data_IF_812348614841
#
_entry.id   IF_812348614841
#
_cell.length_a   1.000
_cell.length_b   1.000
_cell.length_c   1.000
_cell.angle_alpha   90.00
_cell.angle_beta   90.00
_cell.angle_gamma   90.00
#
_symmetry.space_group_name_H-M   'P 1'
#
loop_
_entity.id
_entity.type
_entity.pdbx_description
1 polymer ?
#
# COMPACT_ATOMS: atom_id res chain seq x y z
N UNK A 1 -10.95 6.40 -14.72
CA UNK A 1 -11.40 7.79 -13.87
C UNK A 1 -10.72 8.86 -14.55
N UNK A 2 -11.51 9.56 -15.00
CA UNK A 2 -10.87 10.82 -15.87
C UNK A 2 -10.61 12.22 -14.94
N UNK A 3 -9.68 12.92 -15.06
CA UNK A 3 -8.92 13.63 -14.44
C UNK A 3 -8.87 14.93 -15.19
N UNK A 4 -9.20 16.32 -14.64
CA UNK A 4 -8.78 17.49 -15.22
C UNK A 4 -7.90 18.08 -14.84
N UNK A 5 -6.82 18.68 -15.24
CA UNK A 5 -5.53 19.27 -15.15
C UNK A 5 -5.63 20.59 -15.28
N UNK A 6 -5.11 21.98 -14.20
CA UNK A 6 -5.32 22.74 -14.12
C UNK A 6 -3.76 23.91 -13.97
N UNK A 7 -3.64 24.56 -15.24
CA UNK A 7 -2.41 24.93 -15.58
C UNK A 7 -2.51 26.48 -15.48
N UNK A 8 -1.28 26.87 -14.33
CA UNK A 8 -0.94 28.58 -14.39
C UNK A 8 -0.44 28.87 -15.82
N UNK A 9 -0.20 30.35 -16.20
CA UNK A 9 0.18 31.04 -17.44
C UNK A 9 1.62 30.63 -17.49
N UNK A 10 2.22 29.93 -16.69
CA UNK A 10 3.89 29.44 -17.11
C UNK A 10 3.45 27.81 -17.53
N UNK A 11 2.39 27.23 -17.89
CA UNK A 11 2.29 25.86 -17.64
C UNK A 11 2.59 25.14 -16.45
N UNK A 12 3.04 25.77 -15.38
CA UNK A 12 3.05 25.43 -14.04
C UNK A 12 1.64 24.17 -13.36
N UNK A 13 1.45 22.83 -13.51
CA UNK A 13 0.66 22.11 -13.08
C UNK A 13 -0.08 22.90 -11.43
N UNK A 14 -1.27 23.29 -11.39
CA UNK A 14 -1.67 23.91 -9.94
C UNK A 14 -2.74 22.81 -9.05
N UNK A 15 -3.33 22.45 -10.10
CA UNK A 15 -4.02 21.64 -9.51
C UNK A 15 -4.33 20.25 -10.90
N UNK A 16 -5.29 18.92 -10.05
CA UNK A 16 -5.56 18.28 -10.63
C UNK A 16 -7.03 17.98 -10.06
N UNK A 17 -8.08 17.89 -10.64
CA UNK A 17 -9.12 17.74 -10.21
C UNK A 17 -10.17 16.64 -10.79
N UNK A 18 -10.29 15.37 -9.44
CA UNK A 18 -11.27 14.10 -10.18
C UNK A 18 -12.64 14.58 -10.19
N UNK A 19 -12.85 14.00 -10.77
CA UNK A 19 -15.28 13.81 -10.71
C UNK A 19 -15.52 12.61 -10.39
N UNK A 20 -16.97 12.55 -10.24
CA UNK A 20 -17.92 11.19 -9.70
C UNK A 20 -18.75 10.85 -11.71
N UNK A 21 -19.17 10.35 -11.42
CA UNK A 21 -20.10 9.71 -12.41
C UNK A 21 -20.88 10.92 -12.86
N UNK A 22 -21.27 11.77 -12.46
CA UNK A 22 -22.01 12.68 -12.46
C UNK A 22 -21.18 14.38 -12.80
N UNK A 23 -19.64 14.27 -12.90
CA UNK A 23 -18.90 15.57 -13.73
C UNK A 23 -18.98 16.08 -11.94
N UNK A 24 -19.50 15.95 -11.21
CA UNK A 24 -19.18 16.69 -9.66
C UNK A 24 -17.56 16.47 -9.08
N UNK A 25 -17.25 17.35 -9.17
CA UNK A 25 -15.81 17.59 -8.39
C UNK A 25 -15.69 16.90 -7.14
N UNK A 26 -15.00 15.57 -7.05
CA UNK A 26 -15.13 14.70 -5.59
C UNK A 26 -13.54 14.71 -4.95
N UNK A 27 -12.32 14.83 -5.85
CA UNK A 27 -11.21 14.85 -5.17
C UNK A 27 -10.36 15.80 -6.05
N UNK A 28 -9.72 16.85 -4.93
CA UNK A 28 -8.65 17.68 -5.91
C UNK A 28 -7.47 17.54 -5.13
N UNK A 29 -6.31 17.56 -6.28
CA UNK A 29 -4.81 17.52 -5.80
C UNK A 29 -4.23 19.09 -6.28
N UNK A 30 -3.48 19.87 -5.17
CA UNK A 30 -2.99 20.90 -4.99
C UNK A 30 -1.21 20.81 -5.16
N UNK A 31 -0.91 21.75 -5.76
CA UNK A 31 0.38 21.26 -6.39
C UNK A 31 0.99 22.60 -6.81
N UNK A 32 2.48 22.73 -5.69
CA UNK A 32 3.19 24.08 -5.75
C UNK A 32 4.47 23.39 -6.64
N UNK A 33 5.25 24.35 -7.12
CA UNK A 33 6.48 24.38 -7.98
C UNK A 33 7.74 23.82 -6.84
N UNK A 34 8.14 23.22 -7.17
CA UNK A 34 9.43 22.49 -5.85
C UNK A 34 10.59 23.53 -6.95
N UNK A 35 11.90 23.55 -6.47
CA UNK A 35 12.87 24.22 -6.44
C UNK A 35 13.61 24.29 -8.02
N UNK A 36 13.31 22.45 -8.67
CA UNK A 36 13.78 21.71 -9.51
C UNK A 36 12.59 21.80 -10.68
N UNK A 37 11.65 22.83 -10.74
CA UNK A 37 10.28 23.20 -11.41
C UNK A 37 9.85 21.71 -11.70
N UNK A 38 9.81 21.21 -10.75
CA UNK A 38 8.55 19.74 -10.63
C UNK A 38 7.47 19.77 -9.92
N UNK A 39 6.28 19.38 -10.03
CA UNK A 39 5.64 19.73 -9.47
C UNK A 39 5.16 18.96 -8.46
N UNK A 40 5.19 19.68 -6.98
CA UNK A 40 4.71 18.85 -5.39
C UNK A 40 3.65 19.34 -4.86
N UNK A 41 3.06 18.64 -4.73
CA UNK A 41 1.64 17.66 -4.07
C UNK A 41 1.76 18.69 -2.78
N UNK A 42 0.72 19.41 -2.77
CA UNK A 42 0.52 20.49 -1.52
C UNK A 42 -0.66 19.80 -0.55
N UNK A 43 -1.93 20.01 -1.00
CA UNK A 43 -2.87 19.19 -0.49
C UNK A 43 -3.56 18.35 -1.01
N UNK A 44 -4.57 17.60 -0.73
CA UNK A 44 -5.60 17.02 -1.35
C UNK A 44 -6.70 17.21 -0.23
N UNK A 45 -7.74 17.42 -1.30
CA UNK A 45 -9.15 17.58 -0.66
C UNK A 45 -10.06 16.40 -1.07
N UNK A 46 -10.93 16.23 -0.14
CA UNK A 46 -12.26 15.36 -0.97
C UNK A 46 -13.36 15.64 -0.22
N UNK A 47 -14.37 15.48 -1.26
CA UNK A 47 -16.19 15.70 -0.62
C UNK A 47 -16.53 14.68 0.45
N UNK A 48 -16.49 14.65 1.23
CA UNK A 48 -17.52 13.59 2.03
C UNK A 48 -19.21 13.80 2.15
N UNK A 49 -19.78 13.61 1.13
CA UNK A 49 -21.43 14.19 1.19
C UNK A 49 -21.43 15.96 1.57
N UNK A 50 -21.48 16.58 2.42
CA UNK A 50 -21.21 18.27 2.44
C UNK A 50 -20.12 18.27 2.80
N UNK A 51 -19.31 17.45 3.84
CA UNK A 51 -17.92 18.53 3.89
C UNK A 51 -16.84 18.24 3.10
N UNK A 52 -16.05 18.83 3.27
CA UNK A 52 -14.67 18.89 2.53
C UNK A 52 -13.54 18.26 4.13
N UNK A 53 -12.85 17.28 3.28
CA UNK A 53 -11.69 16.72 4.17
C UNK A 53 -10.35 16.78 3.55
N UNK A 54 -9.40 17.09 4.44
CA UNK A 54 -8.19 18.01 3.52
C UNK A 54 -6.97 16.83 4.52
N UNK A 55 -5.96 16.77 3.31
CA UNK A 55 -4.80 15.79 3.72
C UNK A 55 -3.65 16.57 3.22
N UNK A 56 -2.42 16.42 3.81
CA UNK A 56 -1.36 17.25 3.38
C UNK A 56 -0.45 16.50 2.80
N UNK A 57 -0.53 15.04 3.14
CA UNK A 57 0.45 14.07 2.39
C UNK A 57 -0.83 12.68 1.99
N UNK A 58 -0.33 12.25 0.82
CA UNK A 58 -1.08 11.19 -0.14
C UNK A 58 -1.16 10.42 1.22
N UNK A 59 -0.18 9.62 1.94
CA UNK A 59 -0.24 8.62 2.78
C UNK A 59 -1.36 8.74 3.50
N UNK A 60 -1.52 9.98 4.24
CA UNK A 60 -2.75 10.06 5.43
C UNK A 60 -3.96 9.82 4.77
N UNK A 61 -3.88 10.29 3.13
CA UNK A 61 -5.27 10.00 2.38
C UNK A 61 -5.67 8.71 2.02
N UNK A 62 -4.19 7.82 1.86
CA UNK A 62 -4.67 6.81 1.89
C UNK A 62 -5.03 6.09 2.99
N UNK A 63 -4.44 6.44 3.80
CA UNK A 63 -4.78 5.94 5.57
C UNK A 63 -6.36 5.95 5.90
N UNK A 64 -6.66 7.22 4.95
CA UNK A 64 -8.07 7.54 5.33
C UNK A 64 -9.59 6.33 4.60
N UNK A 65 -8.96 6.24 3.30
CA UNK A 65 -9.67 5.02 3.33
C UNK A 65 -9.51 3.36 3.58
N UNK A 66 -8.31 3.72 4.10
CA UNK A 66 -7.90 2.17 4.58
C UNK A 66 -8.98 2.00 5.59
N UNK A 67 -8.89 2.72 6.80
CA UNK A 67 -9.94 3.49 8.07
C UNK A 67 -11.57 2.89 8.01
N UNK A 68 -12.05 3.98 6.55
CA UNK A 68 -13.16 3.77 6.59
C UNK A 68 -13.35 2.03 5.60
N UNK A 69 -12.31 1.53 5.31
CA UNK A 69 -12.64 0.41 4.85
C UNK A 69 -12.63 -1.12 6.08
N UNK A 70 -11.77 -0.59 7.00
CA UNK A 70 -11.51 -1.37 8.37
C UNK A 70 -13.02 -1.23 9.17
N UNK A 71 -13.49 0.46 9.20
CA UNK A 71 -14.92 0.48 10.13
C UNK A 71 -16.03 -0.41 9.41
N UNK A 72 -15.88 -0.85 8.32
CA UNK A 72 -16.84 -1.27 7.63
C UNK A 72 -17.00 -2.56 7.53
N UNK A 73 -15.90 -3.25 7.99
CA UNK A 73 -15.50 -4.80 7.93
C UNK A 73 -14.92 -4.99 9.23
N UNK A 74 -15.17 -5.46 10.00
CA UNK A 74 -14.26 -6.01 11.48
C UNK A 74 -13.35 -7.04 11.51
N UNK A 75 -13.33 -7.73 9.93
CA UNK A 75 -12.64 -8.87 9.84
C UNK A 75 -11.94 -8.39 8.58
N UNK A 76 -11.70 -6.96 8.51
CA UNK A 76 -10.81 -6.85 7.30
C UNK A 76 -9.20 -7.15 7.57
N UNK A 77 -8.57 -8.20 6.33
CA UNK A 77 -7.16 -8.32 6.42
C UNK A 77 -6.52 -7.09 5.35
N UNK A 78 -5.33 -6.24 5.72
CA UNK A 78 -4.46 -5.73 4.74
C UNK A 78 -3.44 -6.62 4.33
N UNK A 79 -2.69 -6.62 3.19
CA UNK A 79 -1.89 -6.94 2.52
C UNK A 79 -1.15 -5.63 1.49
N UNK A 80 0.32 -5.74 2.14
CA UNK A 80 0.83 -4.60 0.86
C UNK A 80 2.10 -5.02 0.25
N UNK A 81 2.56 -5.10 -0.84
CA UNK A 81 3.35 -5.08 -1.48
C UNK A 81 4.02 -3.82 -1.89
N UNK A 82 5.37 -3.23 -2.03
CA UNK A 82 6.32 -1.97 -2.30
C UNK A 82 6.17 -0.97 -1.16
N UNK A 83 7.06 -1.74 -0.14
CA UNK A 83 6.54 -1.47 1.58
C UNK A 83 6.97 0.56 1.22
N UNK A 84 8.21 1.25 0.83
CA UNK A 84 7.85 2.71 0.39
C UNK A 84 7.11 3.43 0.15
N UNK A 85 5.69 2.87 -0.82
CA UNK A 85 4.71 3.27 -1.39
C UNK A 85 3.50 3.31 -0.07
N UNK A 86 2.99 1.90 0.40
CA UNK A 86 2.26 1.62 1.13
C UNK A 86 2.62 1.71 2.71
N UNK A 87 3.78 1.75 2.85
CA UNK A 87 3.86 1.69 4.80
C UNK A 87 3.36 2.66 5.01
N UNK A 88 4.03 4.40 4.20
CA UNK A 88 3.59 5.30 5.59
C UNK A 88 2.18 5.22 5.43
N UNK A 89 1.01 4.85 4.79
CA UNK A 89 -0.30 4.86 4.58
C UNK A 89 -0.83 4.32 5.84
N UNK A 90 -0.28 3.13 6.25
CA UNK A 90 -0.43 1.79 7.16
C UNK A 90 -0.02 2.37 8.69
N UNK A 91 1.33 2.97 8.81
CA UNK A 91 1.56 4.08 9.61
C UNK A 91 0.27 5.51 10.03
N UNK A 92 -0.37 5.94 9.13
CA UNK A 92 -1.19 6.78 9.45
C UNK A 92 -2.47 6.51 9.48
N UNK A 93 -3.18 5.00 9.96
CA UNK A 93 -3.96 4.59 10.12
C UNK A 93 -4.46 4.55 11.67
N UNK A 94 -5.87 5.10 11.72
CA UNK A 94 -6.17 5.02 13.24
C UNK A 94 -6.41 3.62 13.76
N UNK A 95 -7.51 2.79 12.75
CA UNK A 95 -7.59 1.76 13.40
C UNK A 95 -6.29 -0.02 13.14
N UNK A 96 -6.23 -0.38 13.76
CA UNK A 96 -5.35 -2.16 13.67
C UNK A 96 -6.38 -2.58 12.94
N UNK A 97 -5.65 -3.43 12.02
CA UNK A 97 -5.98 -4.22 11.52
C UNK A 97 -5.01 -5.50 11.53
N UNK A 98 -5.23 -6.73 11.26
CA UNK A 98 -4.26 -7.74 10.78
C UNK A 98 -3.76 -7.09 9.28
N UNK A 99 -2.24 -6.71 9.18
CA UNK A 99 -1.55 -6.60 8.08
C UNK A 99 -0.41 -7.34 7.66
N UNK A 100 -0.17 -7.41 6.56
CA UNK A 100 0.75 -8.17 5.84
C UNK A 100 1.82 -7.75 4.92
N UNK A 101 2.97 -8.09 4.81
CA UNK A 101 4.00 -7.34 4.11
C UNK A 101 4.10 -8.63 3.14
N UNK A 102 4.06 -8.34 1.54
CA UNK A 102 4.74 -9.22 0.85
C UNK A 102 5.42 -9.18 0.41
N UNK A 103 6.83 -10.33 0.27
CA UNK A 103 8.00 -10.30 -0.19
C UNK A 103 8.19 -11.08 -1.54
N UNK A 104 8.48 -10.50 -2.83
CA UNK A 104 8.47 -10.46 -3.97
C UNK A 104 10.55 -10.71 -3.69
N UNK A 105 10.70 -9.63 -3.47
CA UNK A 105 12.37 -9.47 -3.70
C UNK A 105 13.51 -10.40 -2.65
N UNK A 106 14.67 -10.40 -2.91
CA UNK A 106 14.92 -10.63 -1.78
C UNK A 106 15.68 -9.78 -0.87
N UNK A 107 15.67 -10.25 0.68
CA UNK A 107 15.70 -9.43 2.03
C UNK A 107 17.39 -8.51 2.35
N UNK A 108 17.68 -9.42 1.30
CA UNK A 108 19.17 -8.63 1.07
C UNK A 108 20.15 -8.85 -0.04
N UNK A 109 20.76 -8.22 -0.70
CA UNK A 109 21.51 -8.18 -2.20
C UNK A 109 22.29 -10.01 -2.14
N UNK A 110 22.78 -10.36 -1.50
CA UNK A 110 23.48 -11.65 -1.39
C UNK A 110 22.47 -12.83 -1.16
N UNK A 111 21.61 -12.23 -0.74
CA UNK A 111 20.10 -13.03 -0.26
C UNK A 111 20.68 -13.96 0.99
N UNK A 112 21.76 -13.37 1.72
CA UNK A 112 22.31 -14.16 2.59
C UNK A 112 21.77 -12.98 4.51
N UNK A 113 21.99 -13.71 5.58
CA UNK A 113 21.46 -12.61 6.74
C UNK A 113 22.70 -11.83 7.27
N UNK A 114 23.61 -12.36 6.97
CA UNK A 114 25.45 -11.77 7.20
C UNK A 114 25.42 -10.14 6.73
N UNK A 115 24.09 -10.18 5.58
CA UNK A 115 24.35 -9.11 4.72
C UNK A 115 23.34 -8.08 5.11
N UNK A 116 23.56 -6.56 4.67
CA UNK A 116 22.53 -5.47 4.72
C UNK A 116 21.44 -5.69 4.74
N UNK A 117 20.55 -5.78 5.06
CA UNK A 117 18.82 -5.67 4.74
C UNK A 117 18.84 -4.05 3.99
N UNK A 118 18.12 -4.38 2.60
CA UNK A 118 17.64 -2.94 2.14
C UNK A 118 17.13 -2.12 2.80
N UNK A 119 17.24 -1.26 3.06
CA UNK A 119 16.60 -0.05 4.05
C UNK A 119 15.16 0.19 3.42
N UNK A 120 14.51 -0.21 2.49
CA UNK A 120 13.11 -0.26 2.34
C UNK A 120 12.21 -1.23 2.98
N UNK A 121 13.27 -2.00 3.58
CA UNK A 121 12.35 -2.84 5.02
C UNK A 121 12.45 -2.70 6.14
N UNK A 122 13.36 -1.39 6.50
CA UNK A 122 13.27 -0.94 8.03
C UNK A 122 12.03 -0.51 8.41
N UNK A 123 11.38 0.44 8.16
CA UNK A 123 9.91 0.51 8.38
C UNK A 123 9.24 -0.26 9.06
N UNK A 124 9.66 -1.54 8.61
CA UNK A 124 8.57 -3.08 8.82
C UNK A 124 8.73 -3.20 10.01
N UNK A 125 10.14 -3.50 10.46
CA UNK A 125 10.56 -3.71 11.98
C UNK A 125 9.59 -2.61 13.06
N UNK A 126 9.20 -1.23 12.66
CA UNK A 126 8.89 -0.35 13.53
C UNK A 126 7.22 -0.12 13.12
N UNK A 127 6.70 -0.46 12.05
CA UNK A 127 5.42 -1.26 12.56
C UNK A 127 5.01 -2.48 12.65
N UNK A 128 6.15 -3.00 12.80
CA UNK A 128 5.51 -4.61 13.98
C UNK A 128 5.38 -4.32 14.88
N UNK A 129 6.22 -3.57 15.79
CA UNK A 129 6.93 -3.10 16.87
C UNK A 129 5.42 -2.79 17.31
N UNK A 130 5.12 -1.08 16.49
CA UNK A 130 4.02 -0.54 16.76
C UNK A 130 2.68 -1.44 16.45
N UNK A 131 2.56 -3.09 16.18
CA UNK A 131 1.55 -3.37 15.46
C UNK A 131 0.42 -3.28 14.64
N UNK A 132 1.33 -2.30 13.83
CA UNK A 132 0.38 -1.99 12.71
C UNK A 132 0.72 -3.30 11.56
N UNK A 133 1.62 -3.89 11.67
CA UNK A 133 2.08 -5.38 10.81
C UNK A 133 2.23 -6.32 11.20
N UNK A 134 1.23 -7.38 11.21
CA UNK A 134 1.07 -8.77 11.97
C UNK A 134 2.20 -9.66 11.35
N UNK A 135 2.65 -9.36 10.42
CA UNK A 135 3.54 -10.26 9.90
C UNK A 135 3.90 -10.22 8.32
N UNK A 136 4.43 -11.60 7.83
CA UNK A 136 5.12 -10.99 6.27
C UNK A 136 4.61 -12.09 5.76
N UNK A 137 4.74 -12.35 3.63
CA UNK A 137 4.50 -13.51 3.72
C UNK A 137 5.51 -13.08 2.65
N UNK A 138 6.18 -14.78 2.36
CA UNK A 138 7.65 -14.81 1.51
C UNK A 138 7.36 -16.08 0.39
N UNK A 139 8.47 -15.68 -0.63
CA UNK A 139 8.10 -16.23 -1.73
C UNK A 139 8.93 -17.75 -1.43
N UNK A 140 9.56 -18.28 -0.43
CA UNK A 140 10.40 -19.13 -0.15
C UNK A 140 10.08 -19.58 1.48
N UNK A 141 10.25 -20.80 1.82
CA UNK A 141 10.51 -21.01 3.12
C UNK A 141 11.80 -20.57 4.09
N UNK A 142 13.07 -20.69 3.19
CA UNK A 142 13.92 -19.93 3.79
C UNK A 142 13.94 -18.19 3.90
N UNK A 143 13.13 -18.00 2.88
CA UNK A 143 13.26 -16.27 3.44
C UNK A 143 12.15 -15.97 4.25
N UNK A 144 10.93 -16.46 4.44
CA UNK A 144 10.18 -16.45 5.26
C UNK A 144 11.11 -16.49 7.01
N UNK A 145 11.66 -17.77 6.97
CA UNK A 145 12.72 -18.09 8.04
C UNK A 145 13.63 -16.70 8.41
N UNK A 146 14.05 -16.26 7.29
CA UNK A 146 15.39 -15.26 7.28
C UNK A 146 14.69 -13.66 7.43
N UNK A 147 13.45 -13.43 7.22
CA UNK A 147 12.36 -11.92 7.30
C UNK A 147 12.07 -12.36 8.32
N UNK A 148 11.96 -12.99 9.42
CA UNK A 148 11.01 -13.36 10.33
C UNK A 148 12.25 -12.81 11.72
N UNK A 149 13.25 -13.58 11.79
CA UNK A 149 14.68 -13.22 12.29
C UNK A 149 15.13 -11.30 12.40
N UNK A 150 15.11 -11.20 11.11
CA UNK A 150 15.60 -9.57 10.77
C UNK A 150 14.26 -9.04 10.87
N UNK A 151 13.10 -8.64 10.88
CA UNK A 151 12.31 -7.97 10.39
C UNK A 151 11.21 -8.12 11.90
N UNK A 152 11.46 -9.24 13.20
CA UNK A 152 10.66 -9.13 14.11
C UNK A 152 9.72 -9.11 14.10
N UNK A 153 9.01 -9.57 13.61
CA UNK A 153 7.15 -9.93 13.26
C UNK A 153 6.49 -11.28 13.97
N UNK A 154 5.67 -10.57 14.25
CA UNK A 154 4.80 -12.03 15.43
C UNK A 154 4.73 -13.13 14.03
N UNK A 155 4.07 -13.23 12.63
CA UNK A 155 4.30 -14.23 11.88
C UNK A 155 5.14 -13.77 10.92
N UNK A 156 5.16 -15.20 10.12
CA UNK A 156 6.02 -14.83 8.94
C UNK A 156 5.57 -16.39 8.27
N UNK A 157 4.90 -16.56 6.97
CA UNK A 157 4.60 -17.56 5.81
C UNK A 157 5.44 -17.49 4.66
N UNK A 158 5.47 -18.44 4.18
CA UNK A 158 5.90 -18.73 3.01
C UNK A 158 4.41 -19.29 2.01
N UNK A 159 4.38 -18.69 0.83
CA UNK A 159 3.83 -18.95 0.00
C UNK A 159 4.71 -19.48 -1.65
N UNK A 160 4.90 -20.60 -1.14
CA UNK A 160 5.78 -21.13 -2.94
C UNK A 160 5.25 -20.70 -4.11
N UNK A 161 5.63 -19.55 -4.71
CA UNK A 161 5.28 -19.11 -6.40
C UNK A 161 6.08 -19.88 -6.85
N UNK A 162 4.96 -20.92 -7.80
CA UNK A 162 5.45 -22.09 -8.86
C UNK A 162 5.15 -21.39 -9.90
N UNK A 163 5.79 -21.50 -11.25
CA UNK A 163 5.74 -21.57 -11.92
C UNK A 163 4.53 -22.56 -12.75
N UNK A 164 2.91 -22.62 -12.69
CA UNK A 164 2.77 -23.49 -13.90
C UNK A 164 2.63 -23.68 -15.63
N UNK A 165 3.35 -24.11 -16.08
CA UNK A 165 3.20 -24.43 -17.10
C UNK A 165 1.76 -24.47 -18.27
N UNK A 166 0.82 -24.60 -17.60
CA UNK A 166 -0.78 -24.57 -18.02
C UNK A 166 -1.14 -23.80 -17.58
N UNK A 167 -1.96 -22.98 -17.47
CA UNK A 167 -3.12 -22.57 -16.73
C UNK A 167 -4.40 -23.19 -16.90
N UNK A 168 -4.29 -23.89 -15.48
CA UNK A 168 -5.68 -24.84 -15.11
C UNK A 168 -7.35 -23.50 -14.79
N UNK A 169 -7.81 -23.32 -15.91
CA UNK A 169 -9.27 -22.90 -15.93
C UNK A 169 -9.95 -23.46 -14.35
N UNK A 170 -9.94 -23.21 -13.35
CA UNK A 170 -10.58 -23.39 -12.32
C UNK A 170 -11.99 -22.85 -12.22
N UNK A 171 -13.17 -23.17 -12.37
CA UNK A 171 -15.01 -22.89 -12.74
C UNK A 171 -14.91 -21.83 -11.21
N UNK A 172 -15.58 -21.06 -11.14
CA UNK A 172 -15.50 -20.19 -10.33
C UNK A 172 -16.20 -21.07 -8.89
N UNK A 173 -17.24 -21.98 -9.30
CA UNK A 173 -18.06 -22.65 -8.45
C UNK A 173 -16.99 -23.91 -7.83
N UNK A 174 -15.96 -24.21 -7.79
CA UNK A 174 -15.51 -25.11 -7.94
C UNK A 174 -14.34 -24.62 -6.55
N UNK A 175 -14.51 -23.13 -6.46
CA UNK A 175 -13.51 -22.43 -5.66
C UNK A 175 -13.74 -22.63 -4.53
N UNK A 176 -12.56 -22.82 -3.26
CA UNK A 176 -12.93 -22.96 -1.72
C UNK A 176 -13.40 -21.47 -1.65
N UNK A 177 -14.32 -20.74 -0.38
CA UNK A 177 -13.99 -19.23 -0.53
C UNK A 177 -12.80 -18.96 0.70
N UNK A 178 -12.32 -17.66 0.84
CA UNK A 178 -11.16 -17.69 1.28
C UNK A 178 -9.85 -18.47 0.79
N UNK A 179 -9.86 -18.90 -0.27
CA UNK A 179 -8.29 -19.21 -0.59
C UNK A 179 -7.94 -18.11 -1.23
N UNK A 180 -6.91 -17.39 -1.21
CA UNK A 180 -5.82 -16.26 -1.93
C UNK A 180 -5.20 -17.13 -2.91
N UNK A 181 -5.84 -16.36 -4.36
CA UNK A 181 -4.79 -16.98 -5.20
C UNK A 181 -4.06 -15.35 -5.48
N UNK A 182 -2.75 -15.48 -5.26
CA UNK A 182 -2.00 -14.30 -5.42
C UNK A 182 -1.17 -15.02 -6.91
N UNK A 183 -1.88 -14.40 -8.05
CA UNK A 183 -0.92 -14.10 -8.94
C UNK A 183 -0.29 -12.77 -8.82
N UNK A 184 1.37 -13.11 -9.97
CA UNK A 184 2.51 -12.35 -9.44
C UNK A 184 2.78 -12.05 -10.85
#
# INVERSE_FOLDING_TARGET
MDYTEFFDDKAQLKMREFVDQNNNPLIREYFCQSNQNKPMLTLIEMKKGFKTVRFEKEASFQAYFLDCLAERNAQAVFYCDRCMQVLPAFEKMKHIVPSYVIFHSALTPSGYLNDQVYSVFKPVTELAKAGKIRGLISSTKRESKDAAEVLQVSHSYDIPVTFTSSEDKIPFSSRTPGKIIAVA
#
